data_IF_881870950970
#
_entry.id   IF_881870950970
#
_cell.length_a   1.000
_cell.length_b   1.000
_cell.length_c   1.000
_cell.angle_alpha   90.00
_cell.angle_beta   90.00
_cell.angle_gamma   90.00
#
_symmetry.space_group_name_H-M   'P 1'
#
loop_
_entity.id
_entity.type
_entity.pdbx_description
1 polymer ?
#
# COMPACT_ATOMS: atom_id res chain seq x y z
N UNK A 1 -5.08 -5.88 6.83
CA UNK A 1 -6.47 -5.84 7.01
C UNK A 1 -6.52 -6.75 8.58
N UNK A 2 -7.29 -5.29 9.42
CA UNK A 2 -7.39 -5.31 10.74
C UNK A 2 -9.16 -6.26 11.35
N UNK A 3 -9.98 -6.66 10.39
CA UNK A 3 -11.76 -6.97 10.19
C UNK A 3 -11.27 -7.97 10.13
N UNK A 4 -11.81 -9.58 11.17
CA UNK A 4 -12.21 -10.44 10.83
C UNK A 4 -13.26 -10.43 9.28
N UNK A 5 -14.21 -9.89 9.62
CA UNK A 5 -15.02 -9.80 8.71
C UNK A 5 -14.79 -9.47 7.32
N UNK A 6 -14.04 -8.73 6.80
CA UNK A 6 -13.01 -8.76 5.90
C UNK A 6 -12.33 -9.60 5.48
N UNK A 7 -11.47 -10.50 6.42
CA UNK A 7 -11.19 -12.13 5.96
C UNK A 7 -12.58 -13.13 5.43
N UNK A 8 -13.39 -12.88 6.30
CA UNK A 8 -14.54 -13.87 6.00
C UNK A 8 -15.20 -13.41 4.38
N UNK A 9 -14.87 -12.18 3.77
CA UNK A 9 -15.64 -11.79 2.96
C UNK A 9 -14.25 -12.32 1.54
N UNK A 10 -13.11 -11.97 1.87
CA UNK A 10 -12.16 -12.57 1.17
C UNK A 10 -12.42 -13.83 0.78
N UNK A 11 -12.56 -14.90 2.07
CA UNK A 11 -12.78 -16.19 1.81
C UNK A 11 -13.70 -16.61 0.86
N UNK A 12 -15.47 -15.52 1.07
CA UNK A 12 -16.34 -15.96 -0.04
C UNK A 12 -15.93 -15.41 -1.50
N UNK A 13 -14.52 -14.71 -1.91
CA UNK A 13 -14.37 -14.20 -3.04
C UNK A 13 -13.10 -15.48 -3.50
N UNK A 14 -12.92 -16.23 -2.91
CA UNK A 14 -11.66 -17.62 -2.79
C UNK A 14 -12.86 -18.86 -3.18
N UNK A 15 -13.98 -18.77 -3.03
CA UNK A 15 -15.07 -20.01 -3.45
C UNK A 15 -15.35 -19.33 -4.99
N UNK A 16 -15.16 -18.41 -5.62
CA UNK A 16 -15.40 -17.88 -6.68
C UNK A 16 -14.59 -18.18 -7.42
N UNK A 17 -13.45 -17.99 -6.98
CA UNK A 17 -11.99 -17.93 -7.43
C UNK A 17 -11.07 -18.95 -7.44
N UNK A 18 -11.45 -20.29 -7.12
CA UNK A 18 -11.10 -21.86 -6.83
C UNK A 18 -10.40 -21.96 -5.84
N UNK A 19 -10.52 -21.58 -4.90
CA UNK A 19 -9.63 -21.30 -3.76
C UNK A 19 -8.60 -20.51 -3.58
N UNK A 20 -8.11 -19.88 -4.36
CA UNK A 20 -7.02 -18.31 -4.38
C UNK A 20 -6.77 -18.10 -3.54
N UNK A 21 -7.70 -17.53 -2.52
CA UNK A 21 -7.36 -16.60 -1.59
C UNK A 21 -7.15 -17.25 -0.15
N UNK A 22 -6.95 -16.43 0.59
CA UNK A 22 -6.75 -16.58 2.40
C UNK A 22 -6.98 -15.50 2.82
N UNK A 23 -8.25 -14.47 3.55
CA UNK A 23 -7.56 -13.84 4.41
C UNK A 23 -7.43 -14.04 5.76
N UNK A 24 -6.95 -12.74 5.85
CA UNK A 24 -6.10 -13.01 7.30
C UNK A 24 -5.65 -11.57 8.10
N UNK A 25 -6.44 -11.47 9.47
CA UNK A 25 -6.55 -10.30 9.76
C UNK A 25 -5.42 -10.59 10.92
N UNK A 26 -5.16 -9.02 10.96
CA UNK A 26 -3.96 -8.34 12.14
C UNK A 26 -4.54 -8.18 12.97
N UNK A 27 -4.58 -7.96 14.20
CA UNK A 27 -5.04 -7.67 15.51
C UNK A 27 -4.80 -6.32 15.54
N UNK A 28 -4.59 -4.93 14.75
CA UNK A 28 -4.43 -3.96 15.54
C UNK A 28 -3.12 -3.10 15.29
N UNK A 29 -1.73 -4.67 15.13
CA UNK A 29 -0.31 -4.38 15.39
C UNK A 29 0.15 -4.79 13.96
N UNK A 30 1.72 -3.85 14.34
CA UNK A 30 2.71 -4.15 12.67
C UNK A 30 2.64 -5.55 12.90
N UNK A 31 2.47 -5.82 12.00
CA UNK A 31 3.07 -7.36 11.29
C UNK A 31 4.26 -8.07 11.64
N UNK A 32 4.53 -8.71 12.62
CA UNK A 32 5.94 -8.95 13.00
C UNK A 32 6.25 -9.92 11.92
N UNK A 33 8.32 -10.28 11.82
CA UNK A 33 8.62 -11.68 11.30
C UNK A 33 8.55 -12.64 11.86
N UNK A 34 8.07 -12.92 13.16
CA UNK A 34 6.99 -14.36 13.34
C UNK A 34 6.30 -15.02 12.74
N UNK A 35 4.44 -14.06 13.12
CA UNK A 35 3.67 -13.82 12.19
C UNK A 35 3.82 -13.76 10.27
N UNK A 36 5.43 -13.39 9.82
CA UNK A 36 5.40 -13.27 8.51
C UNK A 36 5.80 -14.59 8.15
N UNK A 37 6.22 -15.11 9.22
CA UNK A 37 6.84 -16.66 9.02
C UNK A 37 5.96 -17.57 8.88
N UNK A 38 4.86 -17.47 9.89
CA UNK A 38 3.77 -18.29 9.90
C UNK A 38 3.06 -18.31 9.10
N UNK A 39 2.99 -17.13 8.28
CA UNK A 39 1.99 -17.09 7.06
C UNK A 39 2.67 -17.79 5.77
N UNK A 40 4.09 -17.50 5.45
CA UNK A 40 4.63 -18.00 4.39
C UNK A 40 4.81 -19.70 4.87
N UNK A 41 4.74 -20.05 5.63
CA UNK A 41 5.18 -21.84 5.73
C UNK A 41 3.38 -22.46 5.80
N UNK A 42 2.84 -21.53 5.64
CA UNK A 42 1.10 -22.34 5.26
C UNK A 42 0.55 -21.14 3.69
N UNK A 43 1.58 -20.55 2.85
CA UNK A 43 0.91 -19.79 1.77
C UNK A 43 1.40 -21.00 0.79
N UNK A 44 0.44 -21.42 -0.05
CA UNK A 44 0.54 -22.01 -1.39
C UNK A 44 1.42 -21.35 -2.20
N UNK A 45 1.41 -20.26 -2.51
CA UNK A 45 2.61 -19.20 -3.02
C UNK A 45 3.24 -18.39 -2.40
N UNK A 46 4.15 -17.90 -3.24
CA UNK A 46 5.47 -16.89 -2.90
C UNK A 46 4.92 -15.47 -2.83
N UNK A 47 3.63 -15.62 -2.77
CA UNK A 47 2.37 -14.06 -2.70
C UNK A 47 1.92 -13.98 -1.51
N UNK A 48 2.26 -12.85 -0.93
CA UNK A 48 1.20 -11.77 -0.20
C UNK A 48 0.30 -10.89 -0.93
N UNK A 49 -0.72 -10.52 -0.81
CA UNK A 49 -1.62 -9.16 -0.78
C UNK A 49 -1.73 -8.24 0.32
N UNK A 50 -1.53 -7.09 0.92
CA UNK A 50 -1.33 -6.20 1.89
C UNK A 50 -2.13 -5.62 0.97
N UNK A 51 -3.89 -5.64 1.89
CA UNK A 51 -5.17 -4.83 2.03
C UNK A 51 -4.30 -3.28 2.14
N UNK A 52 -4.23 -2.28 1.65
CA UNK A 52 -3.66 -0.91 1.93
C UNK A 52 -5.38 0.12 2.30
N UNK A 53 -5.27 1.10 3.01
CA UNK A 53 -6.57 1.73 3.74
C UNK A 53 -6.63 3.24 3.55
N UNK A 54 -7.44 3.75 2.93
CA UNK A 54 -7.62 5.22 2.61
C UNK A 54 -6.80 6.07 3.88
N UNK A 55 -7.00 5.53 5.51
CA UNK A 55 -6.19 6.02 6.19
C UNK A 55 -4.56 6.04 6.22
N UNK A 56 -4.22 6.99 6.76
CA UNK A 56 -2.46 6.91 6.32
C UNK A 56 -2.06 6.50 7.36
N UNK A 57 -2.13 6.10 8.81
CA UNK A 57 -1.66 5.31 9.91
C UNK A 57 -1.73 3.94 9.58
N UNK A 58 -2.59 3.72 8.68
CA UNK A 58 -2.98 2.28 8.61
C UNK A 58 -2.23 1.82 7.48
N UNK A 59 -2.01 2.98 6.34
CA UNK A 59 -1.35 2.97 4.83
C UNK A 59 0.01 2.44 5.74
N UNK A 60 0.77 3.79 6.27
CA UNK A 60 2.08 3.40 6.96
C UNK A 60 2.33 2.47 7.35
N UNK A 61 1.50 1.57 8.47
CA UNK A 61 1.75 0.46 9.15
C UNK A 61 2.06 -0.63 7.88
N UNK A 62 1.02 -0.67 6.69
CA UNK A 62 1.00 -1.49 5.83
C UNK A 62 2.21 -1.25 5.32
N UNK A 63 2.81 -0.47 4.64
CA UNK A 63 4.41 -0.08 4.38
C UNK A 63 5.10 -1.14 5.14
N UNK A 64 5.47 -0.20 6.81
CA UNK A 64 6.57 -0.80 7.41
C UNK A 64 6.49 -2.15 7.47
N UNK A 65 5.20 -3.21 7.22
CA UNK A 65 5.23 -4.51 7.01
C UNK A 65 6.51 -5.33 6.06
N UNK A 66 6.58 -4.42 5.13
CA UNK A 66 7.33 -4.20 3.95
C UNK A 66 8.76 -5.43 4.18
N UNK A 67 9.62 -5.01 4.86
CA UNK A 67 10.76 -5.44 4.74
C UNK A 67 10.72 -7.11 5.45
N UNK A 68 9.84 -7.54 6.51
CA UNK A 68 9.39 -8.57 6.82
C UNK A 68 9.12 -9.48 6.06
N UNK A 69 7.87 -9.04 5.31
CA UNK A 69 7.20 -9.71 4.23
C UNK A 69 8.08 -10.03 3.34
N UNK A 70 8.60 -8.96 3.19
CA UNK A 70 9.89 -9.20 1.68
C UNK A 70 10.83 -10.12 2.42
N UNK A 71 11.38 -11.07 3.28
CA UNK A 71 11.99 -11.87 3.80
C UNK A 71 11.81 -13.70 3.42
N UNK A 72 10.00 -13.82 3.58
CA UNK A 72 9.62 -14.69 3.04
C UNK A 72 9.06 -14.73 1.90
N UNK A 73 7.90 -13.91 1.08
CA UNK A 73 7.16 -13.58 -0.14
C UNK A 73 8.48 -13.19 -0.79
N UNK A 74 8.63 -13.69 -1.79
CA UNK A 74 8.92 -13.18 -3.78
C UNK A 74 8.45 -12.04 -3.95
N UNK A 75 7.17 -11.91 -3.73
CA UNK A 75 5.98 -11.29 -4.42
C UNK A 75 5.33 -10.35 -3.17
N UNK A 76 5.60 -8.78 -2.51
CA UNK A 76 4.39 -8.80 -1.71
C UNK A 76 3.79 -7.36 -2.57
N UNK A 77 2.79 -7.70 -2.84
CA UNK A 77 1.58 -6.97 -3.65
C UNK A 77 1.00 -6.08 -2.53
N UNK A 78 0.01 -5.54 -2.86
CA UNK A 78 -0.90 -4.29 -2.26
C UNK A 78 -1.93 -4.33 -2.92
N UNK A 79 -3.26 -4.09 -2.51
CA UNK A 79 -4.29 -3.59 -3.26
C UNK A 79 -5.19 -2.34 -2.27
N UNK A 80 -5.57 -1.58 -2.86
CA UNK A 80 -5.96 -0.21 -2.41
C UNK A 80 -7.55 -0.16 -2.91
N UNK A 81 -8.38 -0.84 -1.89
CA UNK A 81 -9.73 -0.95 -2.80
C UNK A 81 -10.46 0.48 -2.90
N UNK A 82 -11.39 0.38 -4.62
CA UNK A 82 -11.47 1.85 -4.98
C UNK A 82 -12.91 2.22 -4.35
N UNK A 83 -12.46 3.41 -3.36
CA UNK A 83 -13.55 4.31 -2.52
C UNK A 83 -13.45 3.89 -1.48
N UNK A 84 -12.38 3.22 -0.44
CA UNK A 84 -12.22 3.07 0.65
C UNK A 84 -13.47 2.02 1.25
N UNK A 85 -14.02 1.52 -0.06
CA UNK A 85 -15.23 0.64 0.86
C UNK A 85 -14.25 -0.88 1.18
N UNK A 86 -14.97 -0.93 2.45
CA UNK A 86 -14.40 -2.49 3.25
C UNK A 86 -14.62 -3.63 2.78
N UNK A 87 -13.94 -4.59 2.42
CA UNK A 87 -14.36 -6.02 1.67
C UNK A 87 -15.77 -6.63 2.29
N UNK A 88 -15.88 -6.26 3.84
CA UNK A 88 -17.01 -6.53 4.53
C UNK A 88 -18.55 -6.20 3.96
N UNK A 89 -17.98 -4.50 3.25
CA UNK A 89 -19.15 -3.95 3.13
C UNK A 89 -19.27 -4.06 1.36
N UNK A 90 -18.78 -4.99 0.94
CA UNK A 90 -18.48 -5.07 -0.72
C UNK A 90 -19.51 -6.00 -0.54
N UNK A 91 -19.45 -7.39 0.32
CA UNK A 91 -20.07 -8.48 0.71
C UNK A 91 -21.69 -8.41 0.07
N UNK A 92 -22.12 -7.12 0.79
CA UNK A 92 -23.29 -6.83 0.82
C UNK A 92 -23.78 -6.25 -0.30
N UNK A 93 -22.84 -6.00 -1.14
CA UNK A 93 -23.95 -5.06 -2.58
C UNK A 93 -23.86 -5.91 -3.32
N UNK A 94 -24.46 -5.74 -4.65
CA UNK A 94 -24.74 -6.51 -5.73
C UNK A 94 -23.62 -6.32 -6.45
N UNK A 95 -23.19 -7.73 -6.95
CA UNK A 95 -21.93 -7.64 -7.94
C UNK A 95 -20.79 -7.39 -6.88
N UNK A 96 -20.54 -7.04 -5.66
CA UNK A 96 -19.57 -6.44 -4.89
C UNK A 96 -18.45 -7.49 -4.88
N UNK A 97 -18.79 -8.73 -4.53
CA UNK A 97 -17.63 -9.81 -4.31
C UNK A 97 -17.04 -10.09 -5.89
N UNK A 98 -17.29 -10.04 -7.13
CA UNK A 98 -16.81 -9.93 -8.44
C UNK A 98 -15.88 -8.98 -8.55
N UNK A 99 -16.41 -7.51 -7.78
CA UNK A 99 -15.54 -6.08 -7.99
C UNK A 99 -14.52 -6.33 -7.00
N UNK A 100 -14.58 -7.19 -6.03
CA UNK A 100 -13.81 -7.58 -4.98
C UNK A 100 -12.45 -8.13 -5.50
N UNK A 101 -12.84 -9.45 -6.56
CA UNK A 101 -12.02 -10.34 -6.75
C UNK A 101 -11.41 -9.95 -7.78
N UNK A 102 -11.82 -9.02 -8.92
CA UNK A 102 -10.85 -8.09 -9.54
C UNK A 102 -9.80 -7.47 -9.30
N UNK A 103 -10.60 -6.41 -7.71
CA UNK A 103 -9.60 -5.61 -7.58
C UNK A 103 -7.99 -6.36 -6.94
N UNK A 104 -8.17 -7.58 -6.16
CA UNK A 104 -7.36 -8.46 -5.73
C UNK A 104 -6.09 -8.74 -6.71
N UNK A 105 -6.68 -9.16 -8.44
CA UNK A 105 -6.19 -9.39 -9.40
C UNK A 105 -5.31 -8.40 -9.94
N UNK A 106 -5.83 -6.90 -9.62
CA UNK A 106 -5.07 -5.83 -10.29
C UNK A 106 -4.09 -5.30 -9.09
N UNK A 107 -3.86 -5.89 -8.28
CA UNK A 107 -2.44 -5.66 -7.25
C UNK A 107 -1.62 -5.22 -7.61
N UNK A 108 -0.81 -4.43 -6.77
CA UNK A 108 0.39 -3.56 -7.38
C UNK A 108 1.45 -4.04 -6.68
N UNK A 109 3.03 -4.07 -6.88
CA UNK A 109 3.59 -4.21 -5.86
C UNK A 109 3.20 -3.07 -4.62
N UNK A 110 3.85 -3.52 -3.22
CA UNK A 110 3.45 -2.74 -1.90
C UNK A 110 4.53 -1.42 -2.29
N UNK A 111 5.79 -1.63 -2.62
CA UNK A 111 6.45 -0.56 -2.33
C UNK A 111 5.67 0.56 -3.40
N UNK A 112 5.00 0.86 -4.17
CA UNK A 112 4.29 1.79 -5.23
C UNK A 112 3.54 2.75 -4.01
N UNK A 113 3.51 2.10 -2.79
CA UNK A 113 2.67 2.62 -2.72
C UNK A 113 3.36 4.11 -1.52
N UNK A 114 4.69 3.71 -1.33
CA UNK A 114 5.76 4.51 -0.57
C UNK A 114 5.28 6.04 -0.91
N UNK A 115 5.21 6.41 -2.86
CA UNK A 115 5.15 7.64 -3.13
C UNK A 115 4.12 8.97 -2.71
N UNK A 116 3.21 8.11 -2.35
CA UNK A 116 1.68 9.44 -2.39
C UNK A 116 1.90 10.63 -1.27
N UNK A 117 3.37 10.28 -0.41
CA UNK A 117 3.31 11.13 0.83
C UNK A 117 4.47 11.86 0.09
N UNK A 118 5.65 11.77 -0.63
CA UNK A 118 6.70 12.39 -0.90
C UNK A 118 6.24 13.71 -1.95
N UNK A 119 4.89 13.35 -2.64
CA UNK A 119 4.79 14.58 -3.63
C UNK A 119 4.11 15.99 -2.99
N UNK A 120 3.52 15.18 -2.09
CA UNK A 120 2.94 16.26 -1.13
C UNK A 120 3.72 17.05 0.23
N UNK A 121 4.95 16.47 -0.08
CA UNK A 121 5.94 17.16 1.03
C UNK A 121 7.14 18.03 0.31
N UNK A 122 6.73 18.35 -0.65
CA UNK A 122 7.81 18.99 -1.58
C UNK A 122 7.64 20.86 -0.94
N UNK A 123 8.21 21.05 -0.35
CA UNK A 123 8.33 22.61 0.04
C UNK A 123 8.93 23.01 -1.05
N UNK A 124 8.35 24.18 -1.82
CA UNK A 124 8.89 25.00 -3.06
C UNK A 124 9.78 25.66 -2.05
N UNK A 125 10.89 25.03 -2.12
CA UNK A 125 12.16 25.77 -2.20
C UNK A 125 12.33 27.14 -2.59
N UNK A 126 11.44 28.17 -2.17
CA UNK A 126 12.19 29.62 -2.77
C UNK A 126 13.50 29.53 -2.28
N UNK A 127 14.49 29.58 -3.51
CA UNK A 127 15.76 29.93 -3.43
C UNK A 127 15.37 31.69 -3.62
N UNK A 128 14.60 32.49 -2.87
CA UNK A 128 14.76 33.92 -2.58
C UNK A 128 16.35 34.13 -1.65
N UNK A 129 16.89 35.23 -2.31
CA UNK A 129 18.41 35.32 -1.55
C UNK A 129 19.42 34.73 -2.06
N UNK A 130 20.60 34.93 -3.01
CA UNK A 130 21.10 35.83 -2.99
C UNK A 130 22.07 36.28 -4.26
N UNK A 131 21.73 38.01 -4.66
CA UNK A 131 22.50 37.89 -5.60
C UNK A 131 23.72 38.75 -5.17
N UNK A 132 24.83 37.75 -5.56
CA UNK A 132 26.15 38.80 -5.07
C UNK A 132 26.32 40.14 -6.10
N UNK A 133 27.35 41.34 -5.53
CA UNK A 133 26.87 42.25 -5.90
C UNK A 133 28.38 42.86 -7.14
N UNK A 134 27.99 43.90 -7.72
CA UNK A 134 29.56 43.84 -8.44
C UNK A 134 30.66 42.82 -9.31
N UNK A 135 30.56 43.52 -10.73
CA UNK A 135 31.80 43.76 -11.43
C UNK A 135 31.57 44.00 -12.98
N UNK A 136 31.11 45.77 -13.31
CA UNK A 136 31.46 46.31 -14.45
C UNK A 136 31.79 47.71 -13.89
N UNK A 137 33.14 47.73 -14.14
CA UNK A 137 34.24 49.10 -15.20
C UNK A 137 34.46 49.08 -15.96
N UNK A 138 35.29 49.77 -16.58
CA UNK A 138 34.86 50.96 -16.84
C UNK A 138 34.54 51.26 -18.25
N UNK A 139 33.55 52.25 -18.70
CA UNK A 139 33.64 52.56 -19.86
C UNK A 139 33.85 54.50 -19.45
N UNK A 140 34.55 54.52 -21.04
CA UNK A 140 35.18 55.77 -21.11
C UNK A 140 34.73 56.72 -21.87
N UNK A 141 34.93 58.00 -21.61
CA UNK A 141 34.93 59.71 -22.75
C UNK A 141 33.53 60.01 -22.89
N UNK A 142 33.00 61.22 -22.88
CA UNK A 142 33.88 62.36 -23.11
C UNK A 142 33.50 63.56 -22.40
#
# INVERSE_FOLDING_TARGET
>A
MDDPLDAFAIENVSRLGRGRWAGIPLCGALLSAEQARILGGHAATDTVVVMVSDNDSARERAIESLPDLAKIFRRVQAVDLSRGIAPAAMRTTRGGLQQLHEELLLSRPLVDYRSRRQARRAPTRRTDDISPDMKQGPSPEL
#
